data_IF_757950783273
#
_entry.id   IF_757950783273
#
_cell.length_a   1.000
_cell.length_b   1.000
_cell.length_c   1.000
_cell.angle_alpha   90.00
_cell.angle_beta   90.00
_cell.angle_gamma   90.00
#
_symmetry.space_group_name_H-M   'P 1'
#
loop_
_entity.id
_entity.type
_entity.pdbx_description
1 polymer ?
#
# COMPACT_ATOMS: atom_id res chain seq x y z
N UNK A 1 7.26 -6.53 -6.02
CA UNK A 1 6.80 -7.17 -4.43
C UNK A 1 5.76 -6.98 -4.02
N UNK A 2 5.27 -8.52 -4.17
CA UNK A 2 3.75 -8.14 -3.75
C UNK A 2 3.35 -9.11 -2.33
N UNK A 3 3.30 -8.00 -1.26
CA UNK A 3 2.72 -8.72 0.00
C UNK A 3 1.74 -8.67 0.44
N UNK A 4 1.57 -9.38 1.23
CA UNK A 4 0.25 -9.64 1.89
C UNK A 4 0.28 -9.14 2.94
N UNK A 5 -1.16 -8.05 2.73
CA UNK A 5 -1.20 -7.51 4.05
C UNK A 5 -2.90 -8.57 4.39
N UNK A 6 -2.74 -8.63 5.62
CA UNK A 6 -3.97 -9.01 6.02
C UNK A 6 -4.55 -7.97 6.75
N UNK A 7 -5.41 -7.48 5.71
CA UNK A 7 -6.71 -6.07 6.28
C UNK A 7 -7.11 -6.23 7.56
N UNK A 8 -6.44 -5.46 8.92
CA UNK A 8 -7.57 -5.18 9.46
C UNK A 8 -8.59 -3.97 9.57
N UNK A 9 -9.47 -4.28 8.86
CA UNK A 9 -10.76 -4.12 8.72
C UNK A 9 -11.96 -4.78 9.48
N UNK A 10 -12.54 -4.81 10.38
CA UNK A 10 -13.89 -5.46 10.98
C UNK A 10 -14.75 -4.52 11.31
N UNK A 11 -15.66 -4.66 10.80
CA UNK A 11 -17.12 -3.51 11.18
C UNK A 11 -17.15 -3.62 12.66
N UNK A 12 -17.45 -2.73 13.20
CA UNK A 12 -18.84 -2.38 14.15
C UNK A 12 -18.22 -2.84 15.63
N UNK A 13 -17.29 -2.55 16.27
CA UNK A 13 -17.45 -1.88 18.00
C UNK A 13 -16.34 -1.07 18.10
N UNK A 14 -16.84 -0.04 19.27
CA UNK A 14 -15.20 0.64 19.81
C UNK A 14 -14.11 -0.07 20.06
N UNK A 15 -13.17 0.05 18.99
CA UNK A 15 -12.07 -0.11 19.33
C UNK A 15 -10.77 1.41 19.04
N UNK A 16 -10.27 1.47 20.33
CA UNK A 16 -9.38 2.94 20.49
C UNK A 16 -8.72 2.89 19.06
N UNK A 17 -8.77 3.95 18.15
CA UNK A 17 -8.28 4.41 17.25
C UNK A 17 -7.09 4.11 17.01
N UNK A 18 -5.71 3.45 16.18
CA UNK A 18 -4.83 3.15 16.90
C UNK A 18 -3.70 4.59 16.00
N UNK A 19 -2.85 4.66 16.52
CA UNK A 19 -2.16 5.63 16.08
C UNK A 19 -0.02 4.80 15.75
N UNK A 20 0.44 5.85 14.67
CA UNK A 20 1.88 4.97 14.78
C UNK A 20 2.80 5.23 16.16
N UNK A 21 2.20 6.14 17.00
CA UNK A 21 2.93 6.40 18.74
C UNK A 21 2.70 5.39 19.66
N UNK A 22 1.48 4.63 19.63
CA UNK A 22 1.18 3.30 20.30
C UNK A 22 1.53 2.48 19.53
N UNK A 23 1.99 1.30 19.66
CA UNK A 23 2.53 0.56 18.58
C UNK A 23 1.99 -0.85 19.62
N UNK A 24 1.14 -0.81 20.65
CA UNK A 24 0.35 -1.72 21.30
C UNK A 24 -0.61 -2.52 20.91
N UNK A 25 -0.75 -2.59 19.15
CA UNK A 25 -1.63 -2.56 18.50
C UNK A 25 -2.43 -4.34 18.57
N UNK A 26 -1.48 -4.97 18.53
CA UNK A 26 -1.55 -6.61 19.44
C UNK A 26 -3.01 -6.17 20.60
N UNK A 27 -3.22 -5.57 21.51
CA UNK A 27 -4.42 -5.50 22.13
C UNK A 27 -5.92 -5.03 22.03
N UNK A 28 -6.07 -4.50 20.73
CA UNK A 28 -7.03 -4.91 19.92
C UNK A 28 -7.11 -5.25 18.65
N UNK A 29 -6.09 -5.50 17.95
CA UNK A 29 -5.90 -6.13 16.80
C UNK A 29 -5.38 -7.73 17.05
N UNK A 30 -5.32 -8.62 17.65
CA UNK A 30 -4.75 -10.09 17.70
C UNK A 30 -3.75 -10.30 16.72
N UNK A 31 -4.51 -10.15 15.14
CA UNK A 31 -3.67 -10.28 13.79
C UNK A 31 -2.58 -9.88 13.86
N UNK A 32 -2.25 -8.41 14.72
CA UNK A 32 -0.71 -7.56 14.69
C UNK A 32 0.28 -8.58 15.61
N UNK A 33 -0.33 -9.48 16.17
CA UNK A 33 1.06 -10.32 16.92
C UNK A 33 1.42 -11.86 16.32
N UNK A 34 0.83 -12.28 15.40
CA UNK A 34 0.69 -13.01 14.33
C UNK A 34 2.22 -13.06 13.79
N UNK A 35 2.52 -14.35 13.02
CA UNK A 35 4.23 -14.51 12.44
C UNK A 35 4.17 -14.24 10.94
N UNK A 36 3.53 -13.45 10.17
CA UNK A 36 2.96 -13.36 9.27
C UNK A 36 2.51 -11.73 8.64
N UNK A 37 3.36 -10.93 9.68
CA UNK A 37 3.01 -9.40 9.79
C UNK A 37 4.57 -8.52 8.36
N UNK A 38 3.94 -7.36 8.21
CA UNK A 38 4.72 -6.89 7.42
C UNK A 38 4.68 -5.20 8.30
N UNK A 39 5.97 -5.32 7.82
CA UNK A 39 6.94 -4.33 6.79
C UNK A 39 7.64 -6.20 7.24
N UNK A 40 8.78 -6.30 6.01
CA UNK A 40 10.46 -6.87 6.66
C UNK A 40 11.26 -5.99 5.51
N UNK A 41 12.85 -6.72 6.52
CA UNK A 41 13.63 -6.35 5.87
C UNK A 41 13.94 -7.49 4.45
N UNK A 42 14.10 -6.57 3.53
CA UNK A 42 14.55 -7.97 2.56
C UNK A 42 15.85 -7.98 2.67
N UNK A 43 16.60 -8.78 2.97
CA UNK A 43 17.78 -9.47 2.59
C UNK A 43 18.33 -9.93 1.00
N UNK A 44 18.98 -9.58 0.45
CA UNK A 44 18.82 -9.81 -1.07
C UNK A 44 20.05 -10.76 -1.43
N UNK A 45 20.97 -11.35 -0.56
CA UNK A 45 22.17 -12.34 0.15
C UNK A 45 21.56 -13.30 0.43
N UNK A 46 20.17 -13.45 0.83
CA UNK A 46 19.12 -14.79 1.17
C UNK A 46 18.25 -14.45 0.69
N UNK A 47 17.38 -14.06 -0.47
CA UNK A 47 16.63 -14.37 -1.68
C UNK A 47 16.96 -15.48 -2.17
N UNK A 48 15.83 -15.91 -2.42
CA UNK A 48 15.93 -17.50 -3.22
C UNK A 48 15.59 -17.18 -4.78
N UNK A 49 16.13 -17.24 -5.87
CA UNK A 49 15.74 -16.58 -7.42
C UNK A 49 14.88 -17.50 -8.03
N UNK A 50 14.23 -17.37 -7.62
CA UNK A 50 13.00 -18.20 -8.85
C UNK A 50 12.45 -18.16 -10.12
N UNK A 51 13.28 -18.59 -10.87
CA UNK A 51 13.21 -18.42 -12.40
C UNK A 51 11.48 -18.42 -13.10
N UNK A 52 10.78 -19.37 -12.56
CA UNK A 52 9.24 -19.35 -12.88
C UNK A 52 8.36 -18.54 -12.46
N UNK A 53 8.69 -17.66 -11.44
CA UNK A 53 8.05 -16.03 -11.31
C UNK A 53 7.98 -15.51 -12.42
N UNK A 54 6.71 -15.33 -13.27
CA UNK A 54 6.37 -14.52 -14.23
C UNK A 54 6.50 -13.00 -13.85
N UNK A 55 6.41 -12.19 -14.79
CA UNK A 55 6.66 -10.98 -14.79
C UNK A 55 4.91 -10.70 -14.53
N UNK A 56 5.17 -9.31 -13.59
CA UNK A 56 3.39 -8.52 -13.67
C UNK A 56 3.36 -7.84 -15.03
N UNK A 57 2.11 -8.30 -15.12
CA UNK A 57 1.26 -6.79 -16.46
C UNK A 57 0.30 -6.30 -15.78
N UNK A 58 0.30 -4.78 -16.01
CA UNK A 58 -0.48 -3.84 -15.07
C UNK A 58 -1.13 -3.99 -16.52
N UNK A 59 -2.69 -3.66 -16.11
CA UNK A 59 -3.28 -2.48 -17.41
C UNK A 59 -4.49 -1.62 -16.96
N UNK A 60 -4.93 -0.50 -17.34
CA UNK A 60 -5.77 0.62 -17.04
C UNK A 60 -5.09 1.39 -16.44
N UNK A 61 -3.86 1.51 -15.87
CA UNK A 61 -2.65 2.37 -15.24
C UNK A 61 -2.35 3.64 -16.32
N UNK A 62 -2.70 3.87 -17.38
CA UNK A 62 -2.59 5.00 -18.49
C UNK A 62 -4.13 5.86 -18.42
N UNK A 63 -4.46 6.48 -17.30
CA UNK A 63 -5.64 7.10 -17.64
C UNK A 63 -5.25 8.19 -17.99
N UNK A 64 -6.55 9.12 -18.85
CA UNK A 64 -6.61 9.90 -19.44
C UNK A 64 -6.50 11.25 -18.57
N UNK A 65 -5.75 12.29 -18.76
CA UNK A 65 -5.75 13.56 -17.76
C UNK A 65 -6.91 14.28 -17.59
N UNK A 66 -8.20 13.76 -18.37
CA UNK A 66 -9.06 14.30 -17.62
C UNK A 66 -10.01 13.10 -16.42
N UNK A 67 -9.74 12.36 -16.25
CA UNK A 67 -10.28 11.96 -15.17
C UNK A 67 -9.62 11.92 -13.76
N UNK A 68 -10.60 12.12 -12.91
CA UNK A 68 -10.28 13.10 -11.77
C UNK A 68 -10.75 11.63 -10.59
N UNK A 69 -9.71 11.47 -9.76
CA UNK A 69 -9.20 10.70 -8.61
C UNK A 69 -9.32 11.67 -7.40
N UNK A 70 -10.22 10.78 -6.30
CA UNK A 70 -10.45 11.36 -5.00
C UNK A 70 -8.85 10.77 -4.20
N UNK A 71 -8.65 12.24 -3.52
CA UNK A 71 -7.53 12.34 -2.87
C UNK A 71 -8.15 12.93 -1.23
N UNK A 72 -7.67 12.14 -0.43
CA UNK A 72 -8.04 12.40 0.47
C UNK A 72 -6.59 11.57 1.85
N UNK A 73 -6.81 12.58 3.22
CA UNK A 73 -5.80 12.83 4.32
C UNK A 73 -7.32 11.99 5.46
N UNK A 74 -6.22 11.06 5.66
CA UNK A 74 -7.29 9.85 6.68
C UNK A 74 -6.85 10.22 8.42
N UNK A 75 -5.63 10.74 8.51
CA UNK A 75 -4.80 11.08 9.33
C UNK A 75 -3.78 10.11 9.98
N UNK A 76 -3.69 9.49 8.88
CA UNK A 76 -2.42 8.16 8.62
C UNK A 76 -1.56 8.04 7.90
N UNK A 77 -2.11 8.56 6.50
CA UNK A 77 -1.99 9.09 5.51
C UNK A 77 -2.36 9.64 4.42
N UNK A 78 -1.87 10.33 3.10
CA UNK A 78 -2.41 10.31 1.64
C UNK A 78 -2.73 9.62 1.18
N UNK A 79 -4.47 9.04 0.69
CA UNK A 79 -5.08 7.80 0.14
C UNK A 79 -5.26 8.28 -1.21
N UNK A 80 -5.38 7.96 -2.37
CA UNK A 80 -5.97 8.14 -3.31
C UNK A 80 -6.59 7.26 -4.03
N UNK A 81 -7.93 7.14 -4.27
CA UNK A 81 -9.04 6.38 -4.83
C UNK A 81 -8.69 5.68 -6.06
N UNK A 82 -8.77 4.71 -6.52
CA UNK A 82 -8.20 4.02 -7.70
C UNK A 82 -9.59 3.06 -8.51
N UNK A 83 -9.69 3.66 -9.86
CA UNK A 83 -10.60 2.62 -10.10
C UNK A 83 -10.56 1.35 -10.43
N UNK A 84 -11.26 0.25 -10.51
CA UNK A 84 -10.94 -1.06 -10.66
C UNK A 84 -10.89 -1.42 -11.76
N UNK A 85 -10.61 -0.68 -12.94
CA UNK A 85 -10.40 -0.94 -14.28
C UNK A 85 -9.07 -1.03 -14.19
N UNK A 86 -8.33 -0.42 -13.28
CA UNK A 86 -6.96 -0.89 -13.11
C UNK A 86 -6.47 -1.95 -12.42
N UNK A 87 -5.90 -2.74 -12.99
CA UNK A 87 -5.52 -4.28 -12.80
C UNK A 87 -4.17 -4.61 -12.78
N UNK A 88 -4.02 -5.72 -11.96
CA UNK A 88 -2.87 -7.06 -12.14
C UNK A 88 -3.66 -7.78 -12.93
N UNK A 89 -3.09 -7.99 -14.63
CA UNK A 89 -4.21 -8.76 -15.38
C UNK A 89 -3.18 -10.12 -15.55
N UNK A 90 -1.68 -10.04 -15.21
CA UNK A 90 -0.96 -11.29 -15.12
C UNK A 90 0.24 -11.44 -14.15
N UNK A 91 0.79 -12.28 -13.72
CA UNK A 91 1.46 -12.70 -12.88
C UNK A 91 1.29 -13.56 -11.64
N UNK A 92 -0.20 -13.53 -11.29
CA UNK A 92 -0.71 -14.02 -10.87
C UNK A 92 -1.71 -15.43 -11.46
N UNK A 93 -2.56 -16.30 -10.17
CA UNK A 93 -2.79 -17.25 -10.98
C UNK A 93 -4.95 -16.66 -10.51
N UNK A 94 -4.95 -15.41 -10.44
CA UNK A 94 -5.98 -14.55 -10.41
C UNK A 94 -5.62 -13.26 -10.97
N UNK A 95 -6.75 -12.56 -11.66
CA UNK A 95 -6.98 -10.90 -11.73
C UNK A 95 -6.83 -10.64 -10.46
N UNK A 96 -5.94 -9.33 -9.96
CA UNK A 96 -6.36 -7.90 -9.16
C UNK A 96 -7.00 -7.02 -9.02
N UNK A 97 -7.91 -6.12 -9.03
CA UNK A 97 -7.95 -5.03 -9.29
C UNK A 97 -7.69 -4.19 -8.02
N UNK A 98 -7.35 -2.72 -8.72
CA UNK A 98 -6.92 -2.01 -7.91
C UNK A 98 -7.91 -1.42 -6.69
N UNK A 99 -7.44 -0.86 -5.43
CA UNK A 99 -8.47 -0.09 -5.05
C UNK A 99 -8.31 1.53 -4.28
N UNK A 100 -7.10 1.79 -4.07
CA UNK A 100 -5.96 2.79 -3.47
C UNK A 100 -4.75 2.63 -3.88
N UNK A 101 -4.32 3.87 -3.76
CA UNK A 101 -2.78 4.01 -3.29
C UNK A 101 -2.91 4.83 -2.14
N UNK A 102 -1.52 4.38 -1.17
CA UNK A 102 -0.65 5.77 -0.49
C UNK A 102 0.04 5.67 -0.04
N UNK A 103 0.64 6.22 0.79
CA UNK A 103 2.80 6.72 1.50
C UNK A 103 2.50 6.55 2.61
N UNK A 104 4.13 5.78 2.83
CA UNK A 104 4.33 6.36 3.97
C UNK A 104 5.82 6.79 3.72
N UNK A 105 6.10 8.18 5.04
CA UNK A 105 7.06 8.41 4.91
C UNK A 105 7.41 8.91 6.26
N UNK A 106 8.75 9.95 6.33
CA UNK A 106 9.23 9.92 7.82
C UNK A 106 9.35 11.45 7.65
N UNK A 107 10.59 12.20 8.47
CA UNK A 107 10.39 13.39 8.66
C UNK A 107 11.60 14.05 7.98
N UNK A 108 11.73 15.48 7.64
CA UNK A 108 12.96 15.80 6.98
C UNK A 108 14.26 15.52 7.50
N UNK A 109 14.39 14.70 8.42
CA UNK A 109 15.58 14.17 8.98
C UNK A 109 15.55 12.45 9.05
N UNK A 110 14.67 11.87 9.22
CA UNK A 110 14.61 10.79 9.33
C UNK A 110 14.06 10.06 8.02
N UNK A 111 14.35 8.39 7.57
CA UNK A 111 13.99 7.77 6.32
C UNK A 111 12.01 7.07 7.20
N UNK A 112 11.86 7.05 6.27
CA UNK A 112 9.99 6.35 6.52
C UNK A 112 9.54 5.36 5.50
N UNK A 113 10.23 4.71 4.48
CA UNK A 113 9.95 3.44 4.05
C UNK A 113 9.42 2.44 4.92
N UNK A 114 8.54 1.45 4.96
CA UNK A 114 7.74 0.34 5.78
C UNK A 114 9.06 -0.62 5.64
N UNK A 115 9.09 -0.83 4.52
CA UNK A 115 10.07 -2.04 4.00
C UNK A 115 11.48 -1.48 4.13
N UNK A 116 12.56 -2.60 3.99
CA UNK A 116 13.69 -2.05 4.18
C UNK A 116 14.34 -2.88 3.37
N UNK A 117 15.52 -2.81 2.22
CA UNK A 117 16.50 -3.74 1.70
C UNK A 117 17.93 -3.75 2.22
N UNK A 118 18.57 -4.66 2.38
CA UNK A 118 19.53 -4.84 3.20
C UNK A 118 19.77 -3.79 4.23
N UNK A 119 19.09 -3.86 4.90
CA UNK A 119 19.18 -2.91 6.22
C UNK A 119 18.71 -1.36 6.11
N UNK A 120 18.47 -1.04 4.50
CA UNK A 120 18.68 0.37 4.20
C UNK A 120 17.24 0.62 4.27
N UNK A 121 16.64 1.51 5.47
CA UNK A 121 15.52 2.26 4.61
C UNK A 121 15.61 3.32 3.94
N UNK A 122 14.26 3.55 3.13
CA UNK A 122 14.35 4.72 2.55
C UNK A 122 13.35 5.51 2.82
N UNK A 123 13.42 6.66 1.69
CA UNK A 123 13.03 8.37 2.49
C UNK A 123 10.93 8.02 2.39
N UNK A 124 10.62 7.50 2.12
CA UNK A 124 9.28 6.80 1.24
C UNK A 124 8.93 5.92 0.93
N UNK A 125 7.80 5.18 1.09
CA UNK A 125 6.97 4.06 0.59
C UNK A 125 5.94 4.11 0.02
N UNK A 126 5.27 4.28 -1.13
CA UNK A 126 4.04 4.21 -2.05
C UNK A 126 4.07 3.06 -2.25
N UNK A 127 2.23 2.47 -1.20
CA UNK A 127 1.79 1.25 -1.59
C UNK A 127 0.49 1.55 -2.39
N UNK A 128 0.43 0.57 -3.66
CA UNK A 128 -0.55 0.40 -4.51
C UNK A 128 -1.73 -0.98 -3.97
N UNK A 129 -2.65 -1.03 -3.51
CA UNK A 129 -3.95 -1.97 -2.73
C UNK A 129 -4.39 -2.08 -4.11
N UNK A 130 -4.47 -4.00 -4.22
CA UNK A 130 -5.61 -4.60 -5.00
C UNK A 130 -6.36 -5.47 -4.33
N UNK A 131 -7.19 -6.29 -4.73
CA UNK A 131 -7.57 -6.69 -3.63
C UNK A 131 -8.24 -7.91 -5.19
N UNK A 132 -8.57 -9.48 -5.17
CA UNK A 132 -8.53 -10.61 -6.01
C UNK A 132 -10.30 -10.00 -6.52
N UNK A 133 -10.19 -10.32 -7.68
CA UNK A 133 -11.70 -10.01 -8.59
C UNK A 133 -12.72 -10.98 -8.14
N UNK A 134 -12.35 -12.22 -7.58
CA UNK A 134 -13.01 -13.43 -7.30
C UNK A 134 -13.56 -13.01 -6.12
N UNK A 135 -13.54 -12.03 -5.39
CA UNK A 135 -14.36 -11.68 -3.73
C UNK A 135 -15.26 -10.57 -3.81
N UNK A 136 -15.34 -10.08 -5.22
CA UNK A 136 -16.24 -8.83 -5.65
C UNK A 136 -16.08 -7.50 -4.39
N UNK A 137 -15.58 -7.30 -3.96
CA UNK A 137 -14.76 -6.02 -2.86
C UNK A 137 -13.61 -5.83 -2.03
N UNK A 138 -12.91 -5.34 -1.84
CA UNK A 138 -11.88 -5.30 -0.94
C UNK A 138 -11.99 -5.80 0.05
N UNK A 139 -13.36 -5.63 1.12
CA UNK A 139 -13.67 -6.17 2.43
C UNK A 139 -13.49 -7.44 2.76
N UNK A 140 -14.51 -8.17 1.28
CA UNK A 140 -14.47 -9.35 1.50
C UNK A 140 -12.92 -10.27 1.05
N UNK A 141 -12.36 -9.65 -0.31
CA UNK A 141 -11.06 -10.32 -0.12
C UNK A 141 -10.35 -9.83 1.04
N UNK A 142 -9.91 -8.78 1.85
CA UNK A 142 -9.36 -8.60 2.92
C UNK A 142 -9.28 -10.41 4.06
N UNK A 143 -10.49 -10.59 3.85
CA UNK A 143 -10.97 -11.48 4.88
C UNK A 143 -10.12 -13.03 4.36
N UNK A 144 -9.49 -12.84 3.41
CA UNK A 144 -9.04 -14.03 2.41
C UNK A 144 -7.60 -14.11 2.02
N UNK A 145 -6.88 -15.20 2.46
CA UNK A 145 -5.48 -15.66 2.54
C UNK A 145 -4.65 -15.10 1.24
N UNK A 146 -5.48 -15.00 0.18
CA UNK A 146 -4.99 -15.07 -1.22
C UNK A 146 -5.80 -13.91 -2.05
N UNK A 147 -6.74 -12.90 -1.03
CA UNK A 147 -7.71 -12.16 -1.34
C UNK A 147 -7.09 -10.32 -1.52
N UNK A 148 -5.61 -10.28 -0.79
CA UNK A 148 -4.84 -9.26 -1.68
C UNK A 148 -3.54 -9.04 -1.81
N UNK A 149 -3.48 -7.85 -2.88
CA UNK A 149 -2.11 -8.13 -3.25
C UNK A 149 -2.00 -6.44 -3.57
N UNK A 150 -0.50 -6.50 -2.87
CA UNK A 150 0.25 -4.86 -2.73
C UNK A 150 1.61 -4.58 -3.19
N UNK A 151 1.70 -3.69 -4.62
CA UNK A 151 2.94 -3.38 -4.74
C UNK A 151 3.12 -1.79 -3.81
N UNK A 152 4.52 -2.91 -3.72
CA UNK A 152 5.55 -1.60 -2.85
C UNK A 152 6.77 -0.84 -3.86
N UNK A 153 6.49 0.42 -3.80
CA UNK A 153 7.47 0.99 -4.33
C UNK A 153 8.15 2.36 -3.52
N UNK A 154 9.04 2.07 -3.41
CA UNK A 154 10.51 2.70 -2.32
C UNK A 154 10.96 4.24 -3.28
N UNK A 155 11.51 4.98 -2.47
CA UNK A 155 11.59 5.79 -3.02
C UNK A 155 12.96 7.02 -2.04
N UNK A 156 13.92 7.00 -2.76
CA UNK A 156 15.42 7.57 -3.09
C UNK A 156 15.07 8.90 -3.20
N UNK A 157 15.53 9.93 -2.49
CA UNK A 157 15.90 11.46 -2.71
C UNK A 157 16.94 11.72 -4.06
N UNK A 158 15.92 12.36 -4.88
CA UNK A 158 17.13 12.65 -6.43
C UNK A 158 16.35 13.60 -6.92
N UNK A 159 16.43 13.47 -8.52
CA UNK A 159 15.83 14.71 -9.22
C UNK A 159 14.47 14.59 -9.23
N UNK A 160 14.40 15.96 -9.80
CA UNK A 160 12.74 16.29 -9.57
C UNK A 160 12.04 14.79 -10.07
N UNK A 161 10.94 14.35 -10.26
CA UNK A 161 10.13 13.65 -10.79
C UNK A 161 8.77 14.02 -11.03
N UNK A 162 8.28 14.83 -12.21
CA UNK A 162 7.45 15.58 -12.44
C UNK A 162 5.99 14.67 -12.21
N UNK A 163 5.85 13.39 -12.29
CA UNK A 163 4.67 12.49 -12.49
C UNK A 163 4.03 12.67 -11.10
N UNK A 164 4.91 12.60 -10.18
CA UNK A 164 4.49 13.16 -8.39
C UNK A 164 3.71 14.31 -8.73
N UNK A 165 3.78 15.42 -8.95
CA UNK A 165 3.40 16.88 -9.06
C UNK A 165 1.62 16.93 -8.95
N UNK A 166 1.48 15.95 -9.90
CA UNK A 166 -0.19 15.14 -9.85
C UNK A 166 -0.80 15.41 -8.22
N UNK A 167 0.12 14.47 -7.54
CA UNK A 167 -0.36 14.40 -6.06
C UNK A 167 0.13 14.86 -5.13
N UNK A 168 1.06 15.54 -5.09
CA UNK A 168 1.86 16.78 -4.26
C UNK A 168 1.64 17.88 -4.35
N UNK A 169 1.21 18.55 -5.20
CA UNK A 169 0.85 20.05 -5.69
C UNK A 169 -0.55 19.99 -5.05
N UNK A 170 -1.61 18.59 -4.37
CA UNK A 170 -2.81 18.78 -4.07
C UNK A 170 -2.37 18.24 -2.45
N UNK A 171 -1.40 18.19 -1.68
CA UNK A 171 -1.21 17.89 -0.77
C UNK A 171 -1.81 19.08 0.59
N UNK A 172 -1.69 20.57 -0.07
CA UNK A 172 -2.21 21.57 0.85
C UNK A 172 -3.52 21.49 0.93
N UNK A 173 -4.34 21.44 -0.37
CA UNK A 173 -5.94 21.19 -0.51
C UNK A 173 -6.42 20.43 0.32
N UNK A 174 -5.78 19.46 1.46
CA UNK A 174 -6.04 18.54 2.29
C UNK A 174 -5.19 18.01 3.24
N UNK A 175 -4.71 19.44 3.95
CA UNK A 175 -3.52 19.60 4.90
C UNK A 175 -4.57 18.88 6.24
N UNK A 176 -5.24 19.32 6.46
CA UNK A 176 -6.22 18.98 7.26
C UNK A 176 -6.93 17.66 7.24
N UNK A 177 -6.91 16.72 8.49
CA UNK A 177 -7.58 15.30 8.94
C UNK A 177 -9.65 15.36 7.98
N UNK A 178 -9.57 14.67 6.88
CA UNK A 178 -10.59 14.59 6.61
C UNK A 178 -11.99 14.09 7.63
N UNK A 179 -12.51 13.97 7.22
CA UNK A 179 -14.05 13.78 8.47
C UNK A 179 -14.15 12.43 7.87
#
# INVERSE_FOLDING_TARGET
MVLRFEGAETDGDMLDHWTYKDQNWNESYVLCDKNSQSPINIDTGKTIFNKNLPPITLEGYNLPETEQLALSNNGHTVVLSLPDSMTISHGFTQKYLASQLHFHWGSETTPGSEHQVDDIQYAAEMHIVHFAAKYGSLNDAAQKTDGLAVLGVLFQVGEENKHYDHIFDKLEDIAEKGN
#
